data_IF_902650994498
#
_entry.id   IF_902650994498
#
_cell.length_a   1.000
_cell.length_b   1.000
_cell.length_c   1.000
_cell.angle_alpha   90.00
_cell.angle_beta   90.00
_cell.angle_gamma   90.00
#
_symmetry.space_group_name_H-M   'P 1'
#
loop_
_entity.id
_entity.type
_entity.pdbx_description
1 polymer ?
#
# COMPACT_ATOMS: atom_id res chain seq x y z
N UNK A 1 32.29 55.55 7.71
CA UNK A 1 33.48 55.04 8.56
C UNK A 1 33.72 53.41 9.07
N UNK A 2 35.16 53.14 8.86
CA UNK A 2 35.67 51.81 9.80
C UNK A 2 35.71 50.56 8.24
N UNK A 3 36.73 50.60 7.64
CA UNK A 3 38.02 49.72 7.82
C UNK A 3 37.84 48.37 8.13
N UNK A 4 38.88 47.56 7.55
CA UNK A 4 40.14 47.40 7.31
C UNK A 4 40.50 46.27 6.13
N UNK A 5 41.48 46.48 5.45
CA UNK A 5 42.49 45.75 5.06
C UNK A 5 42.54 44.35 4.63
N UNK A 6 43.25 43.77 3.55
CA UNK A 6 44.83 43.91 3.08
C UNK A 6 45.01 43.02 1.65
N UNK A 7 46.24 43.62 1.42
CA UNK A 7 46.70 43.07 0.05
C UNK A 7 47.79 41.82 0.71
N UNK A 8 47.86 40.34 -0.50
CA UNK A 8 49.03 39.41 -0.21
C UNK A 8 48.82 39.05 -1.45
N UNK A 9 49.51 39.48 -2.41
CA UNK A 9 51.09 39.00 -3.10
C UNK A 9 50.91 37.37 -2.81
N UNK A 10 51.53 36.97 -4.53
CA UNK A 10 52.48 36.19 -4.70
C UNK A 10 51.80 34.59 -5.48
N UNK A 11 52.76 35.16 -6.75
CA UNK A 11 52.24 34.11 -7.64
C UNK A 11 53.11 32.69 -7.48
N UNK A 12 52.42 31.38 -7.99
CA UNK A 12 52.56 30.20 -7.48
C UNK A 12 52.25 29.27 -8.33
N UNK A 13 52.91 29.23 -9.19
CA UNK A 13 53.03 27.83 -10.13
C UNK A 13 53.72 26.42 -9.76
N UNK A 14 53.15 25.94 -8.99
CA UNK A 14 53.06 24.72 -8.85
C UNK A 14 52.05 23.34 -9.30
N UNK A 15 52.47 22.69 -10.75
CA UNK A 15 52.06 21.76 -11.34
C UNK A 15 52.09 20.60 -10.19
N UNK A 16 51.10 19.76 -9.63
CA UNK A 16 50.99 18.55 -9.08
C UNK A 16 50.20 17.71 -9.89
N UNK A 17 50.92 16.99 -10.74
CA UNK A 17 50.43 15.72 -11.78
C UNK A 17 49.90 14.60 -10.89
N UNK A 18 48.73 14.37 -10.86
CA UNK A 18 47.75 13.08 -10.44
C UNK A 18 46.76 13.77 -11.27
N UNK A 19 46.44 12.09 -12.51
CA UNK A 19 46.59 10.65 -12.40
C UNK A 19 45.52 10.55 -12.28
N UNK A 20 44.63 9.75 -13.18
CA UNK A 20 43.74 9.02 -13.01
C UNK A 20 42.41 8.41 -12.58
N UNK A 21 41.19 8.68 -13.41
CA UNK A 21 40.32 8.08 -12.92
C UNK A 21 38.63 8.72 -12.92
N UNK A 22 37.94 8.67 -14.49
CA UNK A 22 37.08 9.15 -14.12
C UNK A 22 36.05 8.32 -15.13
N UNK A 23 35.54 7.12 -14.69
CA UNK A 23 34.91 6.47 -15.02
C UNK A 23 33.61 6.82 -15.62
N UNK A 24 32.92 6.73 -16.43
CA UNK A 24 31.36 7.17 -16.76
C UNK A 24 30.71 6.11 -15.60
N UNK A 25 29.79 6.74 -14.72
CA UNK A 25 28.76 6.13 -13.85
C UNK A 25 27.69 5.98 -14.72
N UNK A 26 27.19 4.70 -15.66
CA UNK A 26 26.27 4.25 -15.92
C UNK A 26 25.15 4.20 -14.95
N UNK A 27 24.36 4.91 -14.91
CA UNK A 27 23.15 5.00 -14.00
C UNK A 27 22.01 4.32 -14.95
N UNK A 28 22.25 2.90 -14.53
CA UNK A 28 21.23 2.16 -15.67
C UNK A 28 20.74 1.16 -14.71
N UNK A 29 20.12 0.93 -13.39
CA UNK A 29 19.45 0.34 -12.89
C UNK A 29 18.42 0.27 -13.15
N UNK A 30 17.60 -0.46 -14.48
CA UNK A 30 16.08 -0.89 -14.21
C UNK A 30 15.48 -1.44 -13.05
N UNK A 31 15.05 -1.10 -12.25
CA UNK A 31 14.75 -1.66 -10.93
C UNK A 31 13.32 -1.09 -10.99
N UNK A 32 12.55 -2.13 -11.60
CA UNK A 32 10.46 -2.01 -11.49
C UNK A 32 10.47 -3.75 -11.14
N UNK A 33 10.57 -4.43 -10.72
CA UNK A 33 9.89 -5.63 -10.39
C UNK A 33 9.77 -6.00 -8.97
N UNK A 34 9.82 -5.18 -7.85
CA UNK A 34 10.15 -6.05 -6.55
C UNK A 34 9.19 -4.91 -5.47
N UNK A 35 8.35 -4.51 -5.86
CA UNK A 35 7.75 -3.81 -4.68
C UNK A 35 6.95 -4.93 -3.83
N UNK A 36 7.88 -5.60 -2.89
CA UNK A 36 6.83 -5.95 -1.43
C UNK A 36 6.40 -4.80 -1.20
N UNK A 37 4.76 -5.27 -1.49
CA UNK A 37 3.28 -4.68 -1.12
C UNK A 37 4.05 -3.60 0.21
N UNK A 38 4.60 -2.69 0.30
CA UNK A 38 3.86 -2.21 1.67
C UNK A 38 2.74 -1.86 2.35
N UNK A 39 2.62 -2.52 3.36
CA UNK A 39 0.90 -2.73 3.93
C UNK A 39 0.30 -1.56 4.23
N UNK A 40 0.73 -0.32 3.89
CA UNK A 40 0.20 1.15 4.39
C UNK A 40 -0.95 1.51 3.24
N UNK A 41 -1.28 1.04 2.02
CA UNK A 41 -2.01 1.38 1.46
C UNK A 41 -3.16 0.18 1.16
N UNK A 42 -4.29 1.22 1.32
CA UNK A 42 -5.49 -0.24 1.36
C UNK A 42 -6.60 0.49 0.51
N UNK A 43 -6.86 -0.31 -0.84
CA UNK A 43 -6.04 -1.22 -1.73
C UNK A 43 -5.18 -1.54 -1.75
N UNK A 44 -4.20 -2.28 -1.70
CA UNK A 44 -2.91 -3.03 -1.98
C UNK A 44 -2.18 -3.06 -3.25
N UNK A 45 -1.54 -2.54 -4.06
CA UNK A 45 -1.07 -2.88 -5.38
C UNK A 45 -0.38 -4.11 -5.27
N UNK A 46 -0.66 -4.50 -6.34
CA UNK A 46 0.22 -6.10 -7.10
C UNK A 46 -0.31 -7.63 -6.44
N UNK A 47 -1.52 -7.12 -5.42
CA UNK A 47 -1.91 -8.48 -4.47
C UNK A 47 -3.17 -7.96 -4.24
N UNK A 48 -4.44 -8.94 -5.21
CA UNK A 48 -6.08 -8.97 -4.86
C UNK A 48 -5.67 -8.15 -3.29
N UNK A 49 -7.35 -7.61 -3.00
CA UNK A 49 -7.44 -6.91 -1.25
C UNK A 49 -8.72 -7.46 -1.78
N UNK A 50 -9.23 -7.84 -0.78
CA UNK A 50 -10.65 -7.52 -0.07
C UNK A 50 -10.78 -6.66 1.68
N UNK A 51 -11.71 -5.58 0.98
CA UNK A 51 -12.09 -4.91 2.38
C UNK A 51 -13.06 -5.28 3.14
N UNK A 52 -13.27 -5.70 3.86
CA UNK A 52 -14.77 -5.53 4.84
C UNK A 52 -14.88 -4.14 5.94
N UNK A 53 -16.06 -3.60 5.46
CA UNK A 53 -16.46 -1.80 6.03
C UNK A 53 -17.64 -2.62 7.08
N UNK A 54 -17.33 -2.35 8.29
CA UNK A 54 -18.16 -3.37 9.48
C UNK A 54 -18.32 -2.15 10.87
N UNK A 55 -18.79 -2.45 11.98
CA UNK A 55 -18.51 -2.06 13.00
C UNK A 55 -18.53 -3.26 14.09
N UNK A 56 -17.75 -3.43 15.10
CA UNK A 56 -17.83 -4.46 16.38
C UNK A 56 -19.38 -4.36 17.25
N UNK A 57 -20.30 -3.24 16.61
CA UNK A 57 -21.27 -3.33 17.90
C UNK A 57 -22.37 -3.20 16.44
N UNK A 58 -22.58 -3.66 15.97
CA UNK A 58 -23.64 -3.80 14.89
C UNK A 58 -23.88 -5.29 14.27
N UNK A 59 -25.10 -6.21 14.50
CA UNK A 59 -25.51 -7.22 14.75
C UNK A 59 -24.94 -8.26 13.77
N UNK A 60 -25.29 -8.22 12.18
CA UNK A 60 -24.76 -8.54 11.02
C UNK A 60 -23.32 -8.26 11.54
N UNK A 61 -22.77 -7.52 11.49
CA UNK A 61 -21.02 -7.40 11.13
C UNK A 61 -20.40 -8.23 12.43
N UNK A 62 -21.62 -8.89 13.78
CA UNK A 62 -20.90 -9.96 14.24
C UNK A 62 -20.50 -10.95 13.75
N UNK A 63 -21.66 -11.11 12.93
CA UNK A 63 -21.77 -12.34 12.23
C UNK A 63 -20.61 -12.64 10.95
N UNK A 64 -20.78 -11.55 10.81
CA UNK A 64 -19.01 -11.53 10.07
C UNK A 64 -18.00 -12.02 10.36
N UNK A 65 -17.80 -11.31 11.69
CA UNK A 65 -16.10 -11.01 12.20
C UNK A 65 -15.38 -12.94 12.33
N UNK A 66 -16.19 -13.38 12.40
CA UNK A 66 -15.43 -15.05 12.47
C UNK A 66 -15.11 -15.32 11.25
N UNK A 67 -15.66 -14.98 9.82
CA UNK A 67 -16.02 -15.60 9.24
C UNK A 67 -14.00 -14.70 7.89
N UNK A 68 -14.20 -13.33 8.02
CA UNK A 68 -13.22 -11.85 8.22
C UNK A 68 -11.78 -13.00 8.74
N UNK A 69 -11.57 -13.49 10.08
CA UNK A 69 -10.48 -13.81 10.83
C UNK A 69 -10.30 -15.30 9.80
N UNK A 70 -11.27 -16.08 9.42
CA UNK A 70 -10.80 -17.40 8.47
C UNK A 70 -9.94 -17.26 7.53
N UNK A 71 -10.96 -16.02 6.89
CA UNK A 71 -10.78 -15.85 5.16
C UNK A 71 -9.16 -15.10 5.40
N UNK A 72 -8.83 -14.06 6.08
CA UNK A 72 -7.20 -13.69 6.73
C UNK A 72 -6.78 -14.50 6.61
N UNK A 73 -6.68 -15.53 7.76
CA UNK A 73 -5.74 -16.53 8.17
C UNK A 73 -5.89 -17.49 7.29
N UNK A 74 -6.80 -17.86 6.38
CA UNK A 74 -6.59 -18.85 4.98
C UNK A 74 -5.67 -18.01 3.87
N UNK A 75 -5.76 -16.58 3.54
CA UNK A 75 -5.39 -15.93 2.42
C UNK A 75 -4.06 -15.23 2.74
N UNK A 76 -3.21 -15.38 3.86
CA UNK A 76 -2.34 -14.66 4.55
C UNK A 76 -1.11 -14.97 3.22
N UNK A 77 -0.99 -13.99 2.85
CA UNK A 77 0.29 -13.69 1.85
C UNK A 77 -0.29 -14.26 0.50
N UNK A 78 -1.86 -14.15 -0.11
CA UNK A 78 -2.23 -14.94 -1.25
C UNK A 78 -3.12 -13.51 -1.51
N UNK A 79 -4.07 -12.81 -0.53
CA UNK A 79 -4.48 -11.42 -0.57
C UNK A 79 -4.35 -11.18 0.79
N UNK A 80 -4.26 -9.50 0.58
CA UNK A 80 -5.38 -8.75 1.21
C UNK A 80 -6.34 -8.63 1.70
N UNK A 81 -6.26 -8.98 3.43
CA UNK A 81 -7.53 -9.20 3.77
C UNK A 81 -7.56 -8.01 5.13
N UNK A 82 -8.74 -7.02 4.60
CA UNK A 82 -8.26 -5.91 6.11
C UNK A 82 -9.97 -5.22 6.54
N UNK A 83 -10.45 -5.35 7.63
CA UNK A 83 -11.46 -4.83 8.24
C UNK A 83 -11.23 -3.64 8.74
N UNK A 84 -12.39 -2.22 8.37
CA UNK A 84 -12.68 -1.55 8.51
C UNK A 84 -13.77 -1.62 9.53
N UNK A 85 -13.32 -0.89 11.08
CA UNK A 85 -14.77 -0.11 11.92
C UNK A 85 -14.53 1.03 11.83
N UNK A 86 -15.93 1.35 10.45
CA UNK A 86 -16.40 3.05 10.24
C UNK A 86 -17.48 3.50 11.66
N UNK A 87 -17.55 2.98 12.77
CA UNK A 87 -17.65 3.47 14.00
C UNK A 87 -16.76 4.10 14.88
N UNK A 88 -15.36 3.44 14.78
CA UNK A 88 -14.36 3.91 15.41
C UNK A 88 -13.40 5.00 14.62
N UNK A 89 -13.72 4.64 13.50
CA UNK A 89 -12.84 5.74 12.07
C UNK A 89 -13.76 5.52 11.02
N UNK A 90 -14.27 6.91 10.91
CA UNK A 90 -15.13 7.54 9.88
C UNK A 90 -14.74 7.44 8.44
N UNK A 91 -13.34 7.61 8.23
CA UNK A 91 -12.76 7.83 6.99
C UNK A 91 -12.93 6.84 5.93
N UNK A 92 -13.06 5.49 6.52
CA UNK A 92 -12.80 4.28 5.22
C UNK A 92 -14.18 4.63 4.74
N UNK A 93 -15.03 4.65 5.66
CA UNK A 93 -16.84 4.79 4.75
C UNK A 93 -16.89 6.30 4.19
N UNK A 94 -16.27 6.84 4.34
CA UNK A 94 -16.20 8.31 2.85
C UNK A 94 -15.44 7.99 2.08
N UNK A 95 -14.42 7.53 2.32
CA UNK A 95 -13.37 7.38 1.09
C UNK A 95 -13.97 6.26 0.09
N UNK A 96 -14.40 4.97 0.58
CA UNK A 96 -14.91 3.58 0.17
C UNK A 96 -16.67 3.96 -0.43
N UNK A 97 -17.26 5.22 -0.04
CA UNK A 97 -18.36 5.34 -0.39
C UNK A 97 -19.46 4.23 -0.20
N UNK A 98 -19.18 3.84 1.10
CA UNK A 98 -20.03 2.88 1.76
C UNK A 98 -22.02 3.66 2.04
N UNK A 99 -22.84 3.02 1.64
CA UNK A 99 -24.27 3.36 2.15
C UNK A 99 -24.42 2.69 3.47
N UNK A 100 -24.08 1.59 4.09
CA UNK A 100 -24.71 0.54 5.02
C UNK A 100 -23.50 -0.27 5.05
N UNK A 101 -23.64 -0.92 5.99
CA UNK A 101 -22.63 -1.84 6.87
C UNK A 101 -23.48 -3.52 7.39
N UNK A 102 -23.02 -4.78 7.27
CA UNK A 102 -21.02 -4.60 6.47
C UNK A 102 -21.53 -4.63 5.08
N UNK A 103 -20.47 -4.08 4.44
CA UNK A 103 -19.88 -4.05 2.83
C UNK A 103 -18.58 -4.56 2.36
N UNK A 104 -18.82 -5.22 1.30
CA UNK A 104 -17.42 -6.16 1.61
C UNK A 104 -17.09 -5.73 -0.02
N UNK A 105 -15.61 -5.25 -0.53
CA UNK A 105 -15.24 -4.60 -1.36
C UNK A 105 -13.75 -5.44 -1.63
N UNK A 106 -13.77 -5.87 -3.26
CA UNK A 106 -12.79 -6.75 -3.86
C UNK A 106 -12.38 -5.53 -4.84
N UNK A 107 -10.76 -5.70 -4.25
CA UNK A 107 -10.02 -4.86 -5.51
C UNK A 107 -8.94 -6.05 -6.14
N UNK A 108 -8.80 -5.90 -7.66
CA UNK A 108 -7.80 -6.33 -8.40
C UNK A 108 -6.58 -5.78 -8.17
N UNK A 109 -5.23 -6.41 -8.65
CA UNK A 109 -3.73 -6.33 -8.33
C UNK A 109 -3.80 -4.98 -9.00
N UNK A 110 -4.38 -3.71 -9.60
CA UNK A 110 -4.34 -2.63 -9.98
C UNK A 110 -4.75 -1.73 -8.75
N UNK A 111 -5.51 -2.41 -7.69
CA UNK A 111 -6.54 -1.60 -7.05
C UNK A 111 -7.65 -1.37 -7.48
N UNK A 112 -8.28 -1.89 -8.51
CA UNK A 112 -9.21 -1.04 -8.85
C UNK A 112 -10.52 -2.07 -8.52
N UNK A 113 -11.13 -1.18 -8.11
CA UNK A 113 -12.84 -2.09 -7.35
C UNK A 113 -13.68 -2.54 -8.70
N UNK A 114 -13.49 -4.20 -8.11
CA UNK A 114 -13.79 -5.02 -9.03
C UNK A 114 -15.20 -5.58 -8.60
N UNK A 115 -15.60 -6.02 -7.43
CA UNK A 115 -16.93 -6.01 -6.76
C UNK A 115 -17.09 -6.06 -5.68
N UNK A 116 -18.61 -5.59 -5.79
CA UNK A 116 -18.96 -4.96 -4.26
C UNK A 116 -20.24 -6.17 -3.52
N UNK A 117 -19.90 -6.35 -2.53
CA UNK A 117 -21.54 -6.74 -1.67
C UNK A 117 -21.80 -5.46 -0.60
N UNK A 118 -23.32 -5.76 -0.35
CA UNK A 118 -23.41 -4.82 0.86
C UNK A 118 -24.49 -5.72 1.38
N UNK A 119 -24.16 -6.27 3.00
CA UNK A 119 -25.22 -7.42 3.62
C UNK A 119 -24.03 -8.35 4.21
N UNK A 120 -24.76 -9.49 4.63
CA UNK A 120 -23.72 -10.22 4.90
C UNK A 120 -23.52 -11.24 3.52
N UNK A 121 -21.76 -11.96 4.29
CA UNK A 121 -21.57 -12.51 2.83
C UNK A 121 -21.08 -13.97 3.34
N UNK A 122 -21.45 -14.94 3.05
CA UNK A 122 -21.00 -16.27 3.57
C UNK A 122 -19.15 -16.46 3.36
N UNK A 123 -18.70 -17.39 3.93
CA UNK A 123 -17.05 -17.81 3.91
C UNK A 123 -17.34 -18.09 2.39
N UNK A 124 -17.93 -19.12 1.76
CA UNK A 124 -18.17 -20.01 0.86
C UNK A 124 -18.38 -18.70 -0.35
N UNK A 125 -19.18 -17.82 -0.06
CA UNK A 125 -18.77 -16.93 -1.39
C UNK A 125 -17.93 -15.84 -1.66
N UNK A 126 -17.33 -15.58 -0.19
CA UNK A 126 -15.89 -14.61 -0.56
C UNK A 126 -15.31 -15.50 -0.85
N UNK A 127 -14.79 -17.02 -0.58
CA UNK A 127 -13.70 -17.98 -1.27
C UNK A 127 -14.11 -18.08 -2.76
N UNK A 128 -15.57 -18.06 -3.27
CA UNK A 128 -15.85 -18.24 -4.67
C UNK A 128 -15.19 -17.19 -5.34
N UNK A 129 -15.36 -15.51 -4.71
CA UNK A 129 -15.32 -14.49 -5.20
C UNK A 129 -13.57 -14.53 -5.47
N UNK A 130 -12.54 -15.01 -4.44
CA UNK A 130 -11.23 -14.57 -4.26
C UNK A 130 -10.60 -15.87 -5.61
N UNK A 131 -11.32 -17.17 -5.20
CA UNK A 131 -11.30 -18.07 -6.27
C UNK A 131 -11.59 -17.39 -8.06
N UNK A 132 -12.33 -16.76 -8.57
CA UNK A 132 -12.88 -16.37 -9.19
C UNK A 132 -11.82 -14.67 -10.21
N UNK A 133 -11.50 -14.51 -9.16
CA UNK A 133 -10.10 -13.09 -9.24
C UNK A 133 -8.81 -14.11 -9.30
N UNK A 134 -8.39 -15.36 -9.13
CA UNK A 134 -7.07 -16.10 -9.49
C UNK A 134 -6.74 -16.22 -8.35
N UNK A 135 -6.74 -15.86 -7.01
CA UNK A 135 -6.18 -16.33 -5.86
C UNK A 135 -6.85 -17.52 -5.50
N UNK A 136 -5.53 -18.22 -5.16
CA UNK A 136 -5.42 -20.07 -4.72
C UNK A 136 -4.49 -20.18 -3.42
#
# INVERSE_FOLDING_TARGET
MKTQAGSFIVAGLLIFLFGLSHAPVFFGLTSSAAHAAEASEIPAKGMVTMVDLGADKCIPCKMMAPIIEKVEKAYQGKAVIHFFDVWKDREPATRFGIRGIPTQIFFDKDAREVYRHVGFMSEEDIVSQLTKMGVK
#
